data_IF_749281194959
#
_entry.id   IF_749281194959
#
_cell.length_a   1.000
_cell.length_b   1.000
_cell.length_c   1.000
_cell.angle_alpha   90.00
_cell.angle_beta   90.00
_cell.angle_gamma   90.00
#
_symmetry.space_group_name_H-M   'P 1'
#
loop_
_entity.id
_entity.type
_entity.pdbx_description
1 polymer ?
#
# COMPACT_ATOMS: atom_id res chain seq x y z
N UNK A 1 -24.77 -3.58 24.29
CA UNK A 1 -25.71 -3.24 22.95
C UNK A 1 -24.51 -4.27 22.00
N UNK A 2 -25.43 -5.55 21.38
CA UNK A 2 -24.94 -5.93 20.09
C UNK A 2 -24.14 -5.21 18.98
N UNK A 3 -22.90 -4.75 18.75
CA UNK A 3 -22.71 -3.75 17.63
C UNK A 3 -22.96 -4.37 16.29
N UNK A 4 -23.59 -4.52 15.54
CA UNK A 4 -23.98 -4.41 14.33
C UNK A 4 -22.94 -4.16 13.16
N UNK A 5 -22.76 -4.85 12.15
CA UNK A 5 -21.80 -4.49 11.16
C UNK A 5 -21.37 -3.14 11.07
N UNK A 6 -22.78 -2.88 10.19
CA UNK A 6 -23.01 -1.34 10.34
C UNK A 6 -22.54 -0.34 11.31
N UNK A 7 -22.85 -0.80 12.59
CA UNK A 7 -22.32 0.34 13.91
C UNK A 7 -20.92 0.04 14.02
N UNK A 8 -20.28 -1.44 13.36
CA UNK A 8 -18.57 -1.19 13.52
C UNK A 8 -18.19 -0.68 12.54
N UNK A 9 -18.58 -0.64 11.13
CA UNK A 9 -18.41 0.34 9.92
C UNK A 9 -17.99 1.77 10.24
N UNK A 10 -19.21 1.96 10.80
CA UNK A 10 -19.44 3.27 11.12
C UNK A 10 -18.46 4.13 12.49
N UNK A 11 -18.53 3.62 13.18
CA UNK A 11 -17.66 3.40 14.46
C UNK A 11 -15.75 4.02 13.84
N UNK A 12 -15.90 2.31 13.08
CA UNK A 12 -14.17 2.64 12.43
C UNK A 12 -14.10 4.16 11.51
N UNK A 13 -15.10 4.25 10.20
CA UNK A 13 -15.03 6.04 9.68
C UNK A 13 -15.18 6.99 10.76
N UNK A 14 -15.22 7.29 11.58
CA UNK A 14 -15.49 8.42 12.66
C UNK A 14 -14.27 8.44 13.49
N UNK A 15 -13.56 7.24 13.57
CA UNK A 15 -12.18 6.75 14.50
C UNK A 15 -11.18 7.60 13.47
N UNK A 16 -11.12 7.25 12.15
CA UNK A 16 -10.44 7.78 10.84
C UNK A 16 -10.78 8.98 10.81
N UNK A 17 -11.80 9.82 10.40
CA UNK A 17 -11.87 11.17 10.37
C UNK A 17 -11.73 12.04 10.80
N UNK A 18 -11.53 11.93 12.13
CA UNK A 18 -10.75 12.21 13.61
C UNK A 18 -9.55 11.94 13.63
N UNK A 19 -8.70 11.38 13.04
CA UNK A 19 -7.48 11.31 12.81
C UNK A 19 -6.42 12.46 12.53
N UNK A 20 -5.22 12.92 12.77
CA UNK A 20 -4.46 13.40 12.29
C UNK A 20 -3.77 12.98 11.24
N UNK A 21 -3.70 11.81 10.69
CA UNK A 21 -3.19 11.18 10.23
C UNK A 21 -3.66 11.22 8.51
N UNK A 22 -2.20 11.78 7.68
CA UNK A 22 -2.05 12.42 6.25
C UNK A 22 -2.92 11.74 5.47
N UNK A 23 -3.10 10.33 5.25
CA UNK A 23 -4.12 9.46 4.83
C UNK A 23 -5.28 9.03 5.36
N UNK A 24 -5.75 9.83 6.57
CA UNK A 24 -6.96 9.55 7.26
C UNK A 24 -7.94 10.00 6.06
N UNK A 25 -7.77 11.24 5.55
CA UNK A 25 -9.01 12.00 4.27
C UNK A 25 -8.99 11.04 2.79
N UNK A 26 -8.11 10.33 2.49
CA UNK A 26 -8.23 9.13 1.66
C UNK A 26 -9.04 8.53 2.08
N UNK A 27 -8.29 7.96 3.31
CA UNK A 27 -8.69 6.16 3.80
C UNK A 27 -10.66 6.33 3.75
N UNK A 28 -11.09 7.82 4.80
CA UNK A 28 -12.42 7.83 4.63
C UNK A 28 -12.80 7.60 3.80
N UNK A 29 -12.71 8.66 2.92
CA UNK A 29 -13.45 8.56 1.49
C UNK A 29 -13.65 7.37 0.51
N UNK A 30 -12.97 6.16 0.95
CA UNK A 30 -12.88 4.53 0.48
C UNK A 30 -14.05 3.75 1.45
N UNK A 31 -13.97 4.17 2.78
CA UNK A 31 -14.46 3.88 3.87
C UNK A 31 -16.39 3.97 3.46
N UNK A 32 -15.78 5.45 3.03
CA UNK A 32 -17.55 6.07 2.97
C UNK A 32 -18.25 5.15 1.66
N UNK A 33 -17.12 4.92 0.74
CA UNK A 33 -18.21 4.19 -0.72
C UNK A 33 -18.44 2.46 -0.11
N UNK A 34 -17.34 2.07 0.74
CA UNK A 34 -17.99 0.72 1.15
C UNK A 34 -19.09 0.84 2.32
N UNK A 35 -19.09 1.34 3.04
CA UNK A 35 -20.37 1.84 3.57
C UNK A 35 -21.69 1.72 2.92
N UNK A 36 -21.36 2.94 1.89
CA UNK A 36 -22.94 2.51 0.94
C UNK A 36 -23.20 1.64 -0.16
N UNK A 37 -21.85 1.24 -0.06
CA UNK A 37 -21.91 -0.64 -0.64
C UNK A 37 -22.75 -1.45 -0.04
N UNK A 38 -22.50 -1.34 1.27
CA UNK A 38 -22.96 -1.96 2.68
C UNK A 38 -24.37 -1.74 3.02
N UNK A 39 -24.67 -0.63 3.24
CA UNK A 39 -26.17 -0.02 2.89
C UNK A 39 -26.99 -0.57 1.97
N UNK A 40 -26.57 -0.37 0.84
CA UNK A 40 -27.69 -0.77 -0.38
C UNK A 40 -27.48 -2.77 -0.67
N UNK A 41 -27.16 -3.41 0.04
CA UNK A 41 -26.89 -4.25 -0.25
C UNK A 41 -28.45 -5.14 0.40
N UNK A 42 -29.23 -4.77 1.25
CA UNK A 42 -30.38 -5.42 1.52
C UNK A 42 -31.53 -4.66 0.44
N UNK A 43 -31.10 -3.94 -0.57
CA UNK A 43 -31.86 -2.90 -1.31
C UNK A 43 -32.05 -3.42 -2.57
N UNK A 44 -31.32 -4.40 -3.06
CA UNK A 44 -30.44 -5.23 -4.47
C UNK A 44 -32.05 -6.24 -4.67
N UNK A 45 -32.28 -7.18 -4.05
CA UNK A 45 -33.35 -8.36 -4.36
C UNK A 45 -34.74 -7.54 -4.31
N UNK A 46 -35.59 -6.55 -3.85
CA UNK A 46 -36.52 -6.19 -3.92
C UNK A 46 -36.81 -5.87 -5.72
N UNK A 47 -36.54 -4.64 -5.91
CA UNK A 47 -36.90 -4.23 -7.21
C UNK A 47 -36.72 -5.15 -8.39
N UNK A 48 -35.25 -6.25 -7.75
CA UNK A 48 -35.59 -7.41 -8.90
C UNK A 48 -36.59 -8.49 -8.91
N UNK A 49 -36.87 -8.54 -7.88
CA UNK A 49 -38.62 -9.31 -8.03
C UNK A 49 -39.40 -8.51 -8.34
N UNK A 50 -39.48 -7.35 -8.04
CA UNK A 50 -41.32 -6.24 -8.81
C UNK A 50 -40.72 -6.14 -10.26
N UNK A 51 -39.31 -6.16 -10.71
CA UNK A 51 -39.57 -6.30 -12.35
C UNK A 51 -39.80 -7.15 -12.73
N UNK A 52 -39.24 -8.80 -11.90
CA UNK A 52 -39.30 -10.43 -12.97
C UNK A 52 -41.08 -10.58 -12.70
N UNK A 53 -41.82 -9.87 -11.47
CA UNK A 53 -43.06 -9.86 -11.63
C UNK A 53 -43.80 -9.50 -12.58
N UNK A 54 -43.63 -7.85 -13.25
CA UNK A 54 -44.24 -7.15 -13.64
C UNK A 54 -44.14 -7.32 -15.71
N UNK A 55 -42.64 -7.37 -15.10
CA UNK A 55 -42.44 -8.39 -16.72
C UNK A 55 -42.47 -9.67 -17.15
N UNK A 56 -43.09 -10.57 -16.47
CA UNK A 56 -43.55 -12.18 -16.20
C UNK A 56 -42.42 -12.76 -16.42
N UNK A 57 -40.71 -12.76 -16.05
CA UNK A 57 -39.83 -12.95 -16.51
C UNK A 57 -39.99 -14.27 -15.75
N UNK A 58 -38.81 -15.31 -16.32
CA UNK A 58 -38.57 -16.49 -15.68
C UNK A 58 -37.52 -16.60 -14.73
N UNK A 59 -37.50 -17.19 -14.04
CA UNK A 59 -36.54 -18.28 -13.15
C UNK A 59 -34.90 -17.78 -13.35
N UNK A 60 -34.44 -18.05 -14.84
CA UNK A 60 -33.56 -18.05 -15.42
C UNK A 60 -33.09 -16.35 -15.41
N UNK A 61 -33.79 -15.30 -16.13
CA UNK A 61 -33.98 -14.24 -15.89
C UNK A 61 -33.26 -13.76 -14.92
N UNK A 62 -34.06 -13.64 -13.46
CA UNK A 62 -34.26 -13.17 -12.26
C UNK A 62 -32.68 -13.89 -11.72
N UNK A 63 -32.29 -14.76 -11.96
CA UNK A 63 -30.92 -15.48 -11.33
C UNK A 63 -29.95 -14.82 -11.99
N UNK A 64 -29.91 -14.36 -13.29
CA UNK A 64 -29.23 -13.15 -13.87
C UNK A 64 -28.84 -12.17 -13.72
N UNK A 65 -30.54 -11.64 -13.75
CA UNK A 65 -30.58 -9.79 -13.14
C UNK A 65 -29.91 -10.12 -11.60
N UNK A 66 -30.26 -10.80 -10.46
CA UNK A 66 -29.47 -10.75 -9.31
C UNK A 66 -27.78 -11.02 -9.24
N UNK A 67 -27.79 -12.05 -10.16
CA UNK A 67 -26.13 -12.31 -10.27
C UNK A 67 -25.40 -10.72 -10.71
N UNK A 68 -25.76 -10.59 -11.93
CA UNK A 68 -25.23 -9.16 -12.66
C UNK A 68 -25.37 -7.91 -11.13
N UNK A 69 -26.44 -7.77 -10.47
CA UNK A 69 -26.38 -6.97 -9.70
C UNK A 69 -25.58 -6.78 -8.21
N UNK A 70 -25.59 -8.28 -7.68
CA UNK A 70 -24.88 -8.41 -6.86
C UNK A 70 -22.79 -8.20 -7.41
N UNK A 71 -22.88 -8.39 -8.54
CA UNK A 71 -21.48 -8.40 -9.40
C UNK A 71 -21.15 -6.89 -9.62
N UNK A 72 -21.98 -6.54 -10.04
CA UNK A 72 -21.53 -5.30 -9.65
C UNK A 72 -21.16 -4.94 -8.58
N UNK A 73 -21.76 -4.85 -7.50
CA UNK A 73 -21.56 -4.70 -5.92
C UNK A 73 -19.80 -5.09 -6.10
N UNK A 74 -19.46 -6.59 -6.37
CA UNK A 74 -18.30 -7.03 -5.70
C UNK A 74 -16.94 -6.50 -6.71
N UNK A 75 -17.50 -5.81 -8.16
CA UNK A 75 -16.40 -5.04 -8.78
C UNK A 75 -16.79 -3.86 -8.28
N UNK A 76 -17.37 -2.81 -7.39
CA UNK A 76 -16.99 -2.02 -6.77
C UNK A 76 -16.59 -1.84 -5.96
N UNK A 77 -16.39 -2.90 -5.05
CA UNK A 77 -15.74 -3.20 -3.66
C UNK A 77 -14.30 -3.90 -4.12
N UNK A 78 -14.44 -4.24 -5.23
CA UNK A 78 -12.71 -4.95 -5.87
C UNK A 78 -11.82 -3.57 -6.24
N UNK A 79 -12.57 -2.81 -6.97
CA UNK A 79 -11.91 -1.35 -7.20
C UNK A 79 -11.81 -0.72 -5.85
N UNK A 80 -12.40 -0.54 -4.51
CA UNK A 80 -12.39 -0.33 -3.17
C UNK A 80 -10.91 -0.69 -2.50
N UNK A 81 -10.73 -2.08 -2.86
CA UNK A 81 -9.60 -2.60 -2.34
C UNK A 81 -8.26 -2.51 -3.40
N UNK A 82 -8.60 -1.93 -4.42
CA UNK A 82 -7.49 -1.78 -5.22
C UNK A 82 -7.00 -0.49 -4.42
N UNK A 83 -7.75 0.75 -4.79
CA UNK A 83 -7.62 2.10 -3.87
C UNK A 83 -7.03 1.96 -2.46
N UNK A 84 -7.32 1.14 -1.93
CA UNK A 84 -6.51 1.15 -0.43
C UNK A 84 -5.15 0.13 -0.65
N UNK A 85 -4.95 -0.58 -1.62
CA UNK A 85 -3.55 -1.25 -2.03
C UNK A 85 -3.20 -0.46 -2.75
N UNK A 86 -3.34 0.87 -3.45
CA UNK A 86 -2.44 2.02 -4.08
C UNK A 86 -2.38 2.88 -2.64
N UNK A 87 -3.09 2.99 -1.24
CA UNK A 87 -2.79 3.91 -0.57
C UNK A 87 -1.73 3.26 0.67
N UNK A 88 -2.04 1.87 0.20
CA UNK A 88 -0.60 0.69 0.98
C UNK A 88 0.61 1.04 0.70
N UNK A 89 0.89 1.21 -0.93
CA UNK A 89 1.83 1.49 -1.67
C UNK A 89 2.80 2.72 -1.23
N UNK A 90 1.53 3.70 -1.13
CA UNK A 90 2.19 4.76 -0.99
C UNK A 90 2.47 5.31 0.45
N UNK A 91 2.00 4.69 1.43
CA UNK A 91 2.40 4.73 2.81
C UNK A 91 3.66 3.86 3.11
N UNK A 92 3.78 2.38 2.23
CA UNK A 92 5.32 1.93 2.28
C UNK A 92 6.43 2.69 2.13
N UNK A 93 5.95 3.63 0.38
CA UNK A 93 7.19 4.81 0.11
C UNK A 93 6.98 5.77 1.03
N UNK A 94 6.43 6.14 2.13
CA UNK A 94 6.49 7.33 2.88
C UNK A 94 6.82 7.09 4.61
N UNK A 95 7.16 6.08 4.76
CA UNK A 95 7.93 5.15 5.50
C UNK A 95 9.24 6.35 5.67
N UNK A 96 9.11 6.54 7.34
CA UNK A 96 10.73 7.92 7.49
C UNK A 96 11.47 6.99 7.80
N UNK A 97 12.46 7.37 6.32
CA UNK A 97 13.83 7.03 6.31
C UNK A 97 15.52 7.71 7.18
N UNK A 98 16.14 7.19 7.29
CA UNK A 98 18.00 7.26 7.67
C UNK A 98 18.49 7.51 6.18
N UNK A 99 18.80 9.19 6.54
CA UNK A 99 19.38 9.69 4.90
C UNK A 99 20.45 8.95 4.81
N UNK A 100 20.36 8.56 3.36
CA UNK A 100 21.64 8.05 2.20
C UNK A 100 22.77 8.89 2.81
N UNK A 101 24.10 7.77 2.30
CA UNK A 101 25.25 8.15 2.33
C UNK A 101 25.14 8.89 1.24
N UNK A 102 25.82 10.63 1.91
CA UNK A 102 26.13 11.18 0.48
C UNK A 102 27.48 11.13 -0.13
N UNK A 103 27.26 10.50 -1.14
CA UNK A 103 28.37 9.84 -2.15
C UNK A 103 29.15 11.16 -2.65
N UNK A 104 29.43 12.04 -2.48
CA UNK A 104 30.05 13.49 -2.66
C UNK A 104 31.51 13.59 -1.94
N UNK A 105 31.46 12.63 -0.59
CA UNK A 105 32.23 13.08 0.50
C UNK A 105 32.68 11.61 0.32
N UNK A 106 34.20 11.40 -0.46
CA UNK A 106 34.41 9.95 -0.52
C UNK A 106 35.10 9.59 1.22
N UNK A 107 35.60 10.52 2.03
CA UNK A 107 35.99 10.09 3.40
C UNK A 107 34.96 9.40 3.74
N UNK A 108 33.51 10.15 4.21
CA UNK A 108 32.59 10.01 5.00
C UNK A 108 31.97 8.68 4.31
N UNK A 109 31.74 8.52 2.84
CA UNK A 109 31.56 7.03 2.61
C UNK A 109 32.60 6.15 3.02
N UNK A 110 33.87 5.91 2.79
CA UNK A 110 34.93 4.99 3.39
C UNK A 110 35.05 4.55 4.88
N UNK A 111 34.77 5.88 5.62
CA UNK A 111 34.44 5.47 7.01
C UNK A 111 32.96 4.47 7.09
N UNK A 112 31.84 5.11 6.82
CA UNK A 112 30.75 4.28 6.27
C UNK A 112 30.93 2.95 6.67
N UNK A 113 31.84 2.61 5.03
CA UNK A 113 32.14 1.21 4.87
C UNK A 113 32.41 0.44 6.07
N UNK A 114 33.47 0.94 6.41
CA UNK A 114 34.68 0.69 7.31
C UNK A 114 33.90 0.33 8.85
N UNK A 115 32.88 0.93 9.27
CA UNK A 115 31.93 0.62 10.16
C UNK A 115 31.21 -0.21 10.20
N UNK A 116 30.41 -0.54 8.54
CA UNK A 116 29.80 -1.99 8.37
C UNK A 116 30.69 -3.07 8.47
N UNK A 117 31.57 -2.99 8.38
CA UNK A 117 32.18 -4.11 8.39
C UNK A 117 33.13 -4.55 9.29
N UNK A 118 32.51 -3.80 10.60
CA UNK A 118 33.12 -4.16 11.55
C UNK A 118 32.05 -4.81 12.31
N UNK A 119 30.77 -3.93 12.27
CA UNK A 119 29.06 -4.59 12.70
C UNK A 119 29.39 -5.88 11.66
N UNK A 120 29.87 -6.19 10.90
CA UNK A 120 29.58 -7.50 10.15
C UNK A 120 30.60 -8.37 10.65
N UNK A 121 31.59 -7.94 11.14
CA UNK A 121 32.83 -8.86 11.85
C UNK A 121 32.30 -9.28 13.57
N UNK A 122 31.32 -8.19 14.36
CA UNK A 122 31.27 -8.45 15.43
C UNK A 122 30.47 -9.69 15.97
N UNK A 123 30.57 -10.13 16.81
CA UNK A 123 30.48 -11.89 17.45
C UNK A 123 28.68 -11.30 17.88
N UNK A 124 27.72 -12.36 17.50
CA UNK A 124 26.08 -11.98 18.18
C UNK A 124 25.93 -11.62 19.50
N UNK A 125 26.84 -12.25 20.18
CA UNK A 125 26.64 -11.63 21.78
C UNK A 125 27.31 -10.35 21.95
N UNK A 126 28.22 -9.43 20.97
CA UNK A 126 28.41 -7.81 21.17
C UNK A 126 27.48 -7.17 20.34
N UNK A 127 26.39 -7.44 19.79
CA UNK A 127 25.90 -6.96 19.21
C UNK A 127 25.00 -5.68 19.56
N UNK A 128 24.86 -6.00 20.84
CA UNK A 128 24.04 -4.95 21.77
C UNK A 128 25.10 -4.15 22.02
N UNK A 129 26.22 -3.84 21.84
CA UNK A 129 27.30 -2.75 22.13
C UNK A 129 27.96 -1.86 21.25
N UNK A 130 26.87 -2.31 19.89
CA UNK A 130 27.29 -1.06 18.94
C UNK A 130 26.75 -0.39 18.95
N UNK A 131 27.27 0.64 18.88
CA UNK A 131 27.29 1.91 18.92
C UNK A 131 26.13 2.86 17.66
N UNK A 132 25.56 4.01 18.21
CA UNK A 132 24.30 4.00 17.36
C UNK A 132 24.95 4.84 15.85
N UNK A 133 26.31 5.35 15.84
CA UNK A 133 27.01 5.09 14.48
C UNK A 133 26.79 4.30 13.63
N UNK A 134 27.77 3.03 14.30
CA UNK A 134 27.92 1.82 13.77
C UNK A 134 26.31 1.31 13.37
N UNK A 135 25.64 1.12 13.97
CA UNK A 135 24.29 0.40 12.99
C UNK A 135 23.59 2.05 12.36
N UNK A 136 23.79 2.47 12.26
CA UNK A 136 23.23 4.14 11.28
C UNK A 136 24.13 3.06 9.96
N UNK A 137 25.51 3.22 10.29
CA UNK A 137 26.47 2.86 9.33
C UNK A 137 26.27 1.66 8.41
N UNK A 138 25.73 0.50 9.12
CA UNK A 138 25.33 -1.24 8.69
C UNK A 138 23.73 -0.66 8.10
N UNK A 139 23.04 0.09 8.65
CA UNK A 139 21.78 0.60 7.69
C UNK A 139 21.58 1.24 6.24
N UNK A 140 22.75 1.69 6.31
CA UNK A 140 23.19 2.53 5.14
C UNK A 140 23.75 1.75 3.83
N UNK A 141 24.40 0.29 4.66
CA UNK A 141 25.36 -0.29 3.78
C UNK A 141 25.09 -2.11 4.37
N UNK A 142 23.36 -2.39 4.11
CA UNK A 142 23.44 -3.72 4.43
C UNK A 142 23.96 -4.94 4.16
N UNK A 143 24.21 -4.70 3.12
CA UNK A 143 24.66 -6.06 2.62
C UNK A 143 26.75 -5.92 3.25
N UNK A 144 27.08 -4.43 3.12
CA UNK A 144 28.01 -4.86 3.76
C UNK A 144 27.99 -5.57 5.02
N UNK A 145 27.17 -5.11 5.50
CA UNK A 145 27.07 -5.32 7.02
C UNK A 145 26.29 -6.45 7.43
N UNK A 146 25.86 -7.23 6.39
CA UNK A 146 25.30 -8.74 6.41
C UNK A 146 24.43 -9.08 7.48
N UNK A 147 23.49 -7.78 7.71
CA UNK A 147 22.37 -7.84 8.77
C UNK A 147 21.33 -8.77 8.50
N UNK A 148 20.71 -9.48 8.74
CA UNK A 148 19.20 -10.11 8.70
C UNK A 148 18.19 -9.12 8.50
N UNK A 149 16.87 -9.68 7.67
CA UNK A 149 16.12 -8.31 7.55
C UNK A 149 15.73 -7.80 8.40
N UNK A 150 15.06 -9.22 9.78
CA UNK A 150 14.69 -8.79 10.97
C UNK A 150 15.13 -7.28 11.51
N UNK A 151 17.17 -7.65 11.79
CA UNK A 151 17.71 -6.81 12.46
C UNK A 151 17.77 -5.32 12.08
N UNK A 152 17.84 -5.74 10.55
CA UNK A 152 18.03 -4.48 10.09
C UNK A 152 16.69 -3.19 10.00
N UNK A 153 15.58 -4.04 9.60
CA UNK A 153 14.09 -3.44 10.12
C UNK A 153 14.54 -2.97 11.57
N UNK A 154 14.78 -3.43 12.79
CA UNK A 154 14.61 -3.57 14.23
C UNK A 154 15.27 -1.92 14.52
N UNK A 155 16.56 -2.04 14.23
CA UNK A 155 17.34 -1.18 14.25
C UNK A 155 16.64 0.40 13.41
N UNK A 156 16.80 0.10 12.62
CA UNK A 156 16.08 1.00 11.22
C UNK A 156 14.93 1.83 12.31
N UNK A 157 13.74 1.41 12.72
CA UNK A 157 12.41 1.48 13.66
C UNK A 157 13.30 2.30 14.79
N UNK A 158 14.00 1.83 15.43
CA UNK A 158 14.26 2.78 17.24
C UNK A 158 15.40 4.06 16.70
N UNK A 159 15.79 4.01 15.55
CA UNK A 159 16.98 5.24 15.01
C UNK A 159 15.93 6.15 14.38
N UNK A 160 14.82 5.69 13.53
CA UNK A 160 13.85 6.88 12.90
C UNK A 160 13.09 7.28 14.07
N UNK A 161 12.17 6.14 15.48
CA UNK A 161 11.49 6.51 16.29
C UNK A 161 12.40 7.91 17.15
N UNK A 162 13.60 7.65 17.14
CA UNK A 162 14.33 8.97 17.91
C UNK A 162 14.69 9.77 17.46
N UNK A 163 15.30 9.80 15.80
CA UNK A 163 15.51 11.07 15.13
C UNK A 163 14.29 11.79 14.71
N UNK A 164 13.08 11.37 14.26
CA UNK A 164 11.84 11.70 13.76
C UNK A 164 10.54 11.16 14.37
N UNK A 165 10.54 11.40 15.72
CA UNK A 165 9.34 10.60 16.59
C UNK A 165 7.80 10.97 16.42
N UNK A 166 7.88 11.93 15.85
CA UNK A 166 6.05 13.12 14.94
C UNK A 166 6.09 12.48 13.26
N UNK A 167 7.56 11.94 12.93
CA UNK A 167 6.78 11.49 11.38
C UNK A 167 6.69 10.12 11.21
N UNK A 168 7.51 9.12 12.55
CA UNK A 168 7.03 7.96 12.70
C UNK A 168 5.80 7.67 13.91
N UNK A 169 5.50 8.43 14.51
CA UNK A 169 3.86 8.45 15.05
C UNK A 169 3.04 8.72 14.19
N UNK A 170 3.12 9.82 13.22
CA UNK A 170 1.88 9.52 11.94
C UNK A 170 2.14 8.33 11.10
N UNK A 171 3.10 8.17 10.35
CA UNK A 171 3.23 6.62 10.20
C UNK A 171 2.51 5.54 11.10
N UNK A 172 3.06 5.06 12.05
CA UNK A 172 2.15 4.66 12.57
C UNK A 172 0.63 4.92 12.73
N UNK A 173 -0.20 5.79 12.69
CA UNK A 173 -1.07 5.90 12.53
C UNK A 173 -1.80 5.90 11.46
N UNK A 174 -0.92 5.83 10.25
CA UNK A 174 -1.61 5.69 8.75
C UNK A 174 -1.50 4.33 8.97
N UNK A 175 -0.42 3.80 9.52
CA UNK A 175 -0.58 2.45 9.51
C UNK A 175 -1.84 1.51 9.97
N UNK A 176 -2.24 1.94 11.29
CA UNK A 176 -3.09 1.80 11.71
C UNK A 176 -4.95 1.71 11.48
N UNK A 177 -4.39 3.17 10.16
CA UNK A 177 -6.21 3.71 9.68
C UNK A 177 -6.30 2.45 8.50
N UNK A 178 -4.94 2.15 7.66
CA UNK A 178 -5.00 1.35 6.71
C UNK A 178 -5.70 0.16 6.78
N UNK A 179 -5.23 -0.39 8.29
CA UNK A 179 -5.68 -1.91 8.97
C UNK A 179 -7.27 -1.70 8.86
N UNK A 180 -7.46 -0.90 9.50
CA UNK A 180 -8.98 -0.13 9.88
C UNK A 180 -10.10 -0.34 8.42
N UNK A 181 -9.08 0.27 7.96
CA UNK A 181 -9.96 0.19 6.28
C UNK A 181 -10.09 -1.73 5.60
N UNK A 182 -9.12 -2.37 5.73
CA UNK A 182 -8.66 -3.51 5.27
C UNK A 182 -10.07 -4.34 6.20
N UNK A 183 -9.76 -4.31 7.59
CA UNK A 183 -11.24 -4.61 8.36
C UNK A 183 -12.82 -4.30 7.92
N UNK A 184 -12.80 -3.04 7.68
CA UNK A 184 -14.13 -2.76 6.91
C UNK A 184 -14.42 -3.45 5.15
N UNK A 185 -13.59 -3.37 4.31
CA UNK A 185 -13.47 -3.76 3.40
C UNK A 185 -13.58 -5.61 2.95
N UNK A 186 -13.46 -6.12 4.43
CA UNK A 186 -13.79 -7.49 4.68
C UNK A 186 -15.09 -7.61 5.24
N UNK A 187 -15.36 -6.47 6.33
CA UNK A 187 -16.74 -6.72 6.62
C UNK A 187 -17.98 -6.75 5.73
N UNK A 188 -17.65 -5.76 4.79
CA UNK A 188 -18.43 -5.78 3.35
C UNK A 188 -18.22 -6.24 2.53
N UNK A 189 -17.53 -7.16 2.33
CA UNK A 189 -17.43 -8.47 1.36
C UNK A 189 -18.21 -9.81 2.26
N UNK A 190 -18.34 -9.47 3.63
CA UNK A 190 -18.78 -11.06 3.99
C UNK A 190 -20.57 -10.58 4.30
N UNK A 191 -20.87 -9.07 4.42
CA UNK A 191 -22.27 -8.88 3.92
C UNK A 191 -22.82 -8.70 2.77
N UNK A 192 -22.03 -8.70 1.40
CA UNK A 192 -21.81 -9.11 0.00
C UNK A 192 -22.51 -10.34 0.01
N UNK A 193 -21.61 -11.28 0.47
CA UNK A 193 -22.03 -12.64 0.54
C UNK A 193 -22.99 -13.86 0.92
N UNK A 194 -23.53 -13.07 2.36
CA UNK A 194 -24.40 -13.39 3.04
C UNK A 194 -25.59 -13.00 2.33
N UNK A 195 -25.72 -11.85 2.09
CA UNK A 195 -26.82 -10.87 0.99
C UNK A 195 -27.18 -11.96 -0.23
N UNK A 196 -26.09 -12.02 -1.05
CA UNK A 196 -26.33 -12.59 -2.09
C UNK A 196 -26.40 -14.09 -1.77
N UNK A 197 -26.23 -14.82 -0.76
CA UNK A 197 -26.54 -15.93 -0.56
C UNK A 197 -25.78 -17.26 -0.74
N UNK A 198 -24.34 -16.49 -0.82
CA UNK A 198 -23.29 -17.60 -1.00
C UNK A 198 -22.58 -17.97 0.79
N UNK A 199 -23.11 -18.11 1.13
CA UNK A 199 -22.56 -18.08 2.84
C UNK A 199 -23.35 -19.45 3.12
N UNK A 200 -22.35 -20.61 3.13
CA UNK A 200 -23.12 -21.68 3.89
C UNK A 200 -23.33 -21.98 5.26
N UNK A 201 -24.05 -22.85 5.91
CA UNK A 201 -24.68 -23.62 7.44
C UNK A 201 -23.24 -23.38 8.27
N UNK A 202 -21.90 -23.29 7.75
CA UNK A 202 -21.32 -23.78 8.44
C UNK A 202 -20.48 -22.00 8.37
N UNK A 203 -20.75 -20.79 7.93
CA UNK A 203 -20.62 -19.59 8.48
C UNK A 203 -19.55 -19.00 7.01
N UNK A 204 -19.21 -20.30 6.47
CA UNK A 204 -18.21 -19.90 5.46
C UNK A 204 -18.27 -19.50 3.83
N UNK A 205 -17.34 -19.02 3.49
CA UNK A 205 -18.56 -18.85 2.01
C UNK A 205 -18.16 -19.84 1.40
N UNK A 206 -19.59 -20.40 0.33
CA UNK A 206 -19.44 -21.13 -0.71
C UNK A 206 -18.37 -21.58 -1.66
N UNK A 207 -18.73 -22.55 -2.16
CA UNK A 207 -17.53 -23.14 -3.23
C UNK A 207 -18.12 -21.85 -4.51
N UNK A 208 -19.79 -22.40 -4.67
CA UNK A 208 -20.27 -21.07 -5.42
C UNK A 208 -19.57 -19.33 -5.45
N UNK A 209 -18.88 -19.16 -4.39
CA UNK A 209 -18.72 -17.55 -4.18
C UNK A 209 -16.93 -17.55 -5.10
N UNK A 210 -16.48 -18.58 -5.21
CA UNK A 210 -15.08 -18.21 -5.76
C UNK A 210 -15.42 -18.01 -7.03
N UNK A 211 -16.22 -19.18 -8.05
CA UNK A 211 -16.51 -19.28 -9.14
C UNK A 211 -17.30 -17.90 -9.70
N UNK A 212 -18.10 -17.22 -8.79
CA UNK A 212 -18.73 -16.01 -9.19
C UNK A 212 -18.12 -14.92 -8.99
N UNK A 213 -16.83 -14.88 -7.93
CA UNK A 213 -15.82 -13.67 -8.03
C UNK A 213 -15.07 -13.64 -9.42
N UNK A 214 -14.42 -14.72 -9.99
CA UNK A 214 -13.75 -14.97 -11.02
C UNK A 214 -14.65 -14.47 -12.32
N UNK A 215 -16.02 -14.75 -12.43
CA UNK A 215 -16.65 -14.62 -13.46
C UNK A 215 -16.39 -12.97 -13.37
N UNK A 216 -16.86 -12.25 -12.18
CA UNK A 216 -17.19 -10.97 -12.22
C UNK A 216 -16.01 -10.18 -12.53
N UNK A 217 -14.81 -10.81 -11.65
CA UNK A 217 -13.57 -9.78 -11.30
C UNK A 217 -13.04 -9.73 -12.56
N UNK A 218 -13.08 -10.80 -13.79
CA UNK A 218 -12.31 -11.45 -14.85
C UNK A 218 -11.62 -9.89 -15.47
N UNK A 219 -12.94 -9.05 -15.87
CA UNK A 219 -12.71 -7.91 -16.75
C UNK A 219 -11.78 -6.57 -15.99
N UNK A 220 -12.54 -6.79 -15.17
CA UNK A 220 -11.79 -5.56 -13.28
C UNK A 220 -10.08 -5.68 -13.21
N UNK A 221 -9.53 -7.16 -13.48
CA UNK A 221 -8.72 -7.54 -13.53
C UNK A 221 -7.78 -7.27 -14.27
N UNK A 222 -8.08 -7.48 -15.49
CA UNK A 222 -7.21 -6.81 -16.66
C UNK A 222 -6.87 -5.38 -17.07
N UNK A 223 -8.31 -4.86 -16.66
CA UNK A 223 -8.11 -2.75 -16.86
C UNK A 223 -7.31 -3.32 -15.92
N UNK A 224 -6.86 -3.25 -14.32
CA UNK A 224 -6.11 -2.91 -13.44
C UNK A 224 -4.55 -3.81 -13.94
N UNK A 225 -4.51 -4.61 -14.76
CA UNK A 225 -3.18 -5.30 -14.92
C UNK A 225 -2.59 -4.09 -16.01
N UNK A 226 -3.57 -4.02 -16.99
CA UNK A 226 -3.16 -2.97 -18.27
C UNK A 226 -2.59 -1.57 -17.26
N UNK A 227 -3.56 -0.57 -16.37
CA UNK A 227 -3.15 0.40 -15.77
C UNK A 227 -1.79 0.05 -14.91
N UNK A 228 -1.57 -0.87 -14.24
CA UNK A 228 -0.43 -1.48 -13.69
C UNK A 228 0.98 -1.39 -14.50
N UNK A 229 0.76 -1.66 -16.04
CA UNK A 229 1.77 -1.57 -16.94
C UNK A 229 2.01 -0.48 -17.37
N UNK A 230 0.74 0.44 -17.63
CA UNK A 230 1.06 1.58 -17.98
C UNK A 230 1.60 2.68 -17.20
N UNK A 231 1.79 2.47 -16.33
CA UNK A 231 2.29 3.13 -15.15
C UNK A 231 3.34 2.78 -14.56
N UNK A 232 4.20 1.33 -14.95
CA UNK A 232 5.51 1.03 -14.66
C UNK A 232 6.11 1.48 -16.25
N UNK A 233 5.47 1.77 -17.29
CA UNK A 233 6.44 2.17 -18.67
C UNK A 233 6.28 3.63 -18.27
N UNK A 234 5.57 4.28 -17.66
CA UNK A 234 5.65 5.64 -17.35
C UNK A 234 6.74 5.83 -16.45
N UNK A 235 7.36 4.93 -15.74
CA UNK A 235 8.09 5.03 -14.36
C UNK A 235 9.52 4.98 -15.04
N UNK A 236 9.80 4.00 -15.83
CA UNK A 236 10.99 3.38 -16.79
C UNK A 236 11.08 5.09 -17.58
N UNK A 237 10.25 5.20 -18.68
CA UNK A 237 10.73 6.85 -19.26
C UNK A 237 10.94 7.43 -18.41
N UNK A 238 10.30 7.97 -17.25
CA UNK A 238 10.43 8.87 -16.63
C UNK A 238 12.07 9.13 -16.35
N UNK A 239 12.69 7.62 -15.79
CA UNK A 239 14.03 7.35 -15.17
C UNK A 239 15.20 7.43 -15.99
N UNK A 240 14.72 7.11 -17.28
CA UNK A 240 15.65 7.18 -18.47
C UNK A 240 15.83 8.76 -18.73
N UNK A 241 14.67 9.37 -18.66
CA UNK A 241 14.95 11.32 -19.54
C UNK A 241 15.61 11.57 -17.82
N UNK A 242 15.55 11.14 -16.98
CA UNK A 242 16.48 11.80 -15.87
C UNK A 242 17.92 11.42 -15.32
N UNK A 243 18.27 10.42 -15.94
CA UNK A 243 19.37 9.61 -15.77
C UNK A 243 20.13 10.19 -17.44
N UNK A 244 19.52 10.42 -18.90
CA UNK A 244 19.88 11.26 -19.61
C UNK A 244 20.43 12.66 -19.24
N UNK A 245 19.50 13.27 -18.84
CA UNK A 245 19.56 14.84 -17.95
C UNK A 245 20.77 14.93 -17.20
N UNK A 246 21.10 13.69 -16.08
CA UNK A 246 21.91 13.96 -14.99
C UNK A 246 23.21 13.30 -16.22
N UNK A 247 23.25 12.44 -16.65
CA UNK A 247 25.16 11.79 -17.72
C UNK A 247 25.05 13.17 -18.48
N UNK A 248 24.09 13.85 -19.01
CA UNK A 248 24.85 15.28 -19.84
C UNK A 248 25.27 16.42 -18.99
N UNK A 249 24.66 16.34 -17.75
CA UNK A 249 24.76 18.05 -16.80
C UNK A 249 26.26 17.17 -16.16
N UNK A 250 26.64 15.84 -16.02
CA UNK A 250 27.81 15.60 -15.69
C UNK A 250 28.71 15.81 -16.51
N UNK A 251 28.38 15.30 -17.86
CA UNK A 251 29.43 15.62 -19.18
C UNK A 251 29.93 16.74 -18.79
N UNK A 252 29.03 17.59 -18.92
CA UNK A 252 28.63 19.46 -19.17
C UNK A 252 29.86 19.77 -17.97
N UNK A 253 29.59 19.78 -16.80
CA UNK A 253 30.32 20.08 -15.69
C UNK A 253 32.02 19.82 -15.71
N UNK A 254 31.78 18.29 -16.04
CA UNK A 254 33.65 17.65 -16.52
C UNK A 254 34.06 18.70 -17.28
N UNK A 255 33.42 19.01 -18.84
CA UNK A 255 33.80 19.78 -19.73
C UNK A 255 34.65 21.34 -19.27
N UNK A 256 33.67 21.53 -18.36
CA UNK A 256 33.50 23.15 -17.66
C UNK A 256 34.80 23.15 -16.84
N UNK A 257 34.97 22.24 -15.82
CA UNK A 257 35.87 21.68 -15.09
C UNK A 257 37.51 21.74 -15.69
N UNK A 258 37.87 21.08 -16.99
CA UNK A 258 38.67 20.91 -17.83
C UNK A 258 39.27 21.65 -18.76
N UNK A 259 38.08 23.14 -19.07
CA UNK A 259 38.29 23.96 -20.10
C UNK A 259 38.77 24.90 -18.68
N UNK A 260 38.58 25.16 -17.44
CA UNK A 260 39.37 25.84 -16.58
C UNK A 260 40.31 25.55 -16.02
N UNK A 261 40.99 23.95 -16.04
CA UNK A 261 42.34 23.43 -15.89
C UNK A 261 43.23 23.86 -16.65
N UNK A 262 42.87 23.79 -17.87
CA UNK A 262 43.35 24.45 -19.15
C UNK A 262 43.87 25.74 -19.22
N UNK A 263 42.96 26.51 -18.48
CA UNK A 263 43.32 27.94 -18.75
C UNK A 263 44.03 28.38 -17.89
N UNK A 264 44.16 27.62 -16.37
CA UNK A 264 45.28 27.25 -15.30
C UNK A 264 46.79 26.98 -15.50
N UNK A 265 47.13 26.59 -16.88
CA UNK A 265 47.96 25.75 -17.34
C UNK A 265 48.81 26.69 -18.39
N UNK A 266 48.66 27.75 -18.38
CA UNK A 266 48.81 28.80 -19.52
C UNK A 266 49.04 30.19 -18.59
#
# INVERSE_FOLDING_TARGET
MAKTTRDLIANKLTAIEGSPAKMAKSIAGALNKALRVYDTLPTVRAPIIAQAESEQRNEAWHKAAVNKAFGDKLVELARLRHDVALLHRAHDASKPTIPPIDRTDLLSVMETISLAQRVAATPPDQVHHLSRDERIAALRVPATARLSPETAQFWHDQIVQSDQPELFAAHQEDAAALRDANDVLFMVQRGLQEEAGFVGDSGGPTHAWSAFEREHLAPLHDEIRASDAATANQRRDAATVANDAALSDAARRHRDEMDDFRRLLR
#
